data_IF_547503550674
#
_entry.id   IF_547503550674
#
_cell.length_a   1.000
_cell.length_b   1.000
_cell.length_c   1.000
_cell.angle_alpha   90.00
_cell.angle_beta   90.00
_cell.angle_gamma   90.00
#
_symmetry.space_group_name_H-M   'P 1'
#
loop_
_entity.id
_entity.type
_entity.pdbx_description
1 polymer ?
2 polymer ?
3 non-polymer ?
4 non-polymer ?
5 water ?
#
# COMPACT_ATOMS: atom_id res chain seq x y z
N UNK A 2 20.02 -22.65 -14.70
CA UNK A 2 19.11 -22.33 -15.80
C UNK A 2 17.80 -21.74 -15.26
N UNK A 3 17.68 -21.69 -13.93
CA UNK A 3 16.57 -20.99 -13.30
C UNK A 3 16.84 -19.50 -13.25
N UNK A 4 15.78 -18.68 -13.20
CA UNK A 4 15.95 -17.25 -13.03
C UNK A 4 16.46 -16.97 -11.61
N UNK A 5 17.09 -15.82 -11.42
CA UNK A 5 17.66 -15.47 -10.13
C UNK A 5 16.61 -15.52 -9.02
N UNK A 6 15.44 -14.97 -9.28
CA UNK A 6 14.39 -14.94 -8.26
C UNK A 6 13.89 -16.35 -7.95
N UNK A 7 13.82 -17.21 -8.97
CA UNK A 7 13.33 -18.55 -8.72
C UNK A 7 14.41 -19.38 -8.03
N UNK A 8 15.65 -19.17 -8.44
CA UNK A 8 16.78 -19.83 -7.77
C UNK A 8 16.84 -19.43 -6.30
N UNK A 9 16.70 -18.13 -6.04
CA UNK A 9 16.75 -17.63 -4.68
C UNK A 9 15.63 -18.25 -3.84
N UNK A 10 14.49 -18.48 -4.46
CA UNK A 10 13.36 -19.08 -3.77
C UNK A 10 13.64 -20.53 -3.42
N UNK A 11 14.40 -21.20 -4.29
CA UNK A 11 14.83 -22.57 -4.06
C UNK A 11 15.72 -22.67 -2.83
N UNK A 12 16.70 -21.78 -2.74
CA UNK A 12 17.66 -21.76 -1.64
C UNK A 12 16.96 -21.48 -0.32
N UNK A 13 15.89 -20.70 -0.38
CA UNK A 13 15.18 -20.31 0.82
C UNK A 13 14.39 -21.47 1.42
N UNK A 14 13.66 -22.18 0.58
CA UNK A 14 12.78 -23.24 1.07
C UNK A 14 13.48 -24.60 1.12
N UNK A 15 14.76 -24.64 0.77
CA UNK A 15 15.50 -25.89 0.65
C UNK A 15 15.54 -26.66 1.97
N UNK A 16 15.12 -27.92 1.91
CA UNK A 16 15.09 -28.78 3.09
C UNK A 16 13.93 -28.53 4.03
N UNK A 17 13.09 -27.54 3.71
CA UNK A 17 11.92 -27.25 4.56
C UNK A 17 10.66 -27.91 4.02
N UNK A 18 9.57 -27.81 4.79
CA UNK A 18 8.33 -28.45 4.40
C UNK A 18 7.12 -27.60 4.68
N UNK A 19 5.98 -28.02 4.14
CA UNK A 19 4.75 -27.22 4.15
C UNK A 19 3.96 -27.47 5.42
N UNK A 20 4.62 -28.10 6.38
CA UNK A 20 4.11 -28.28 7.73
C UNK A 20 4.96 -27.47 8.70
N UNK A 21 4.41 -27.12 9.88
CA UNK A 21 5.25 -26.42 10.86
C UNK A 21 6.39 -27.30 11.36
N UNK A 22 7.55 -26.72 11.61
CA UNK A 22 8.69 -27.47 12.12
C UNK A 22 8.49 -27.87 13.58
N UNK A 23 9.43 -28.64 14.11
CA UNK A 23 9.34 -29.10 15.50
C UNK A 23 9.46 -27.94 16.48
N UNK A 24 10.27 -26.94 16.13
CA UNK A 24 10.41 -25.76 16.98
C UNK A 24 9.10 -24.97 17.01
N UNK A 25 8.47 -24.82 15.85
CA UNK A 25 7.22 -24.08 15.76
C UNK A 25 6.12 -24.79 16.53
N UNK A 26 6.05 -26.11 16.38
CA UNK A 26 5.08 -26.92 17.11
C UNK A 26 5.25 -26.76 18.62
N UNK A 27 6.49 -26.74 19.09
CA UNK A 27 6.77 -26.50 20.51
C UNK A 27 6.24 -25.15 20.93
N UNK A 28 6.37 -24.16 20.04
CA UNK A 28 5.92 -22.82 20.37
C UNK A 28 4.39 -22.77 20.37
N UNK A 29 3.77 -23.49 19.44
CA UNK A 29 2.31 -23.61 19.43
C UNK A 29 1.82 -24.27 20.72
N UNK A 30 2.48 -25.34 21.14
CA UNK A 30 2.02 -26.12 22.27
C UNK A 30 2.28 -25.45 23.62
N UNK A 31 3.14 -24.43 23.63
CA UNK A 31 3.40 -23.67 24.85
C UNK A 31 2.32 -22.63 25.09
N UNK A 32 1.48 -22.39 24.08
CA UNK A 32 0.35 -21.49 24.19
C UNK A 32 -0.80 -22.14 24.94
N UNK A 33 -1.43 -21.37 25.83
CA UNK A 33 -2.63 -21.82 26.53
C UNK A 33 -3.70 -22.16 25.50
N UNK A 34 -3.78 -21.37 24.44
CA UNK A 34 -4.65 -21.69 23.32
C UNK A 34 -3.79 -22.00 22.09
N UNK A 35 -3.75 -23.27 21.74
CA UNK A 35 -2.89 -23.76 20.65
C UNK A 35 -3.53 -23.49 19.29
N UNK A 36 -2.94 -22.56 18.51
CA UNK A 36 -3.40 -22.03 17.22
C UNK A 36 -3.32 -23.02 16.04
N UNK A 37 -2.63 -24.15 16.21
CA UNK A 37 -2.21 -24.98 15.08
C UNK A 37 -3.36 -25.47 14.19
N UNK A 38 -4.48 -25.86 14.79
CA UNK A 38 -5.60 -26.37 14.01
C UNK A 38 -6.34 -25.25 13.29
N UNK A 39 -6.45 -24.09 13.92
CA UNK A 39 -7.06 -22.92 13.28
C UNK A 39 -6.19 -22.38 12.15
N UNK A 40 -4.88 -22.49 12.33
CA UNK A 40 -3.93 -22.07 11.30
C UNK A 40 -4.04 -22.99 10.09
N UNK A 41 -4.29 -24.27 10.32
CA UNK A 41 -4.44 -25.21 9.22
C UNK A 41 -5.76 -24.97 8.47
N UNK A 42 -6.83 -24.67 9.20
CA UNK A 42 -8.10 -24.33 8.57
C UNK A 42 -7.95 -23.13 7.62
N UNK A 43 -7.21 -22.12 8.06
CA UNK A 43 -7.02 -20.91 7.28
C UNK A 43 -6.23 -21.18 5.99
N UNK A 44 -5.14 -21.95 6.10
CA UNK A 44 -4.34 -22.30 4.93
C UNK A 44 -5.12 -23.18 3.96
N UNK A 45 -5.92 -24.10 4.49
CA UNK A 45 -6.77 -24.93 3.66
C UNK A 45 -7.85 -24.09 2.95
N UNK A 46 -8.40 -23.11 3.66
CA UNK A 46 -9.39 -22.21 3.08
C UNK A 46 -8.79 -21.35 1.99
N UNK A 47 -7.70 -20.66 2.32
CA UNK A 47 -6.95 -19.87 1.35
C UNK A 47 -6.49 -20.71 0.16
N UNK A 48 -6.02 -21.91 0.43
CA UNK A 48 -5.54 -22.82 -0.61
C UNK A 48 -6.63 -23.19 -1.61
N UNK A 49 -7.80 -23.53 -1.11
CA UNK A 49 -8.90 -23.88 -2.00
C UNK A 49 -9.38 -22.68 -2.84
N UNK A 50 -9.52 -21.54 -2.18
CA UNK A 50 -9.98 -20.35 -2.87
C UNK A 50 -8.98 -19.93 -3.95
N UNK A 51 -7.68 -20.04 -3.64
CA UNK A 51 -6.62 -19.70 -4.58
C UNK A 51 -6.69 -20.58 -5.84
N UNK A 52 -6.72 -21.89 -5.63
CA UNK A 52 -6.78 -22.83 -6.75
C UNK A 52 -8.02 -22.61 -7.61
N UNK A 53 -9.15 -22.31 -6.97
CA UNK A 53 -10.39 -22.04 -7.70
C UNK A 53 -10.28 -20.85 -8.64
N UNK A 54 -9.68 -19.76 -8.16
CA UNK A 54 -9.53 -18.56 -8.97
C UNK A 54 -8.41 -18.73 -10.00
N UNK A 55 -7.34 -19.40 -9.59
CA UNK A 55 -6.22 -19.69 -10.46
C UNK A 55 -6.68 -20.47 -11.71
N UNK A 56 -7.52 -21.48 -11.50
CA UNK A 56 -7.91 -22.39 -12.58
C UNK A 56 -9.14 -21.95 -13.37
N UNK A 57 -9.75 -20.83 -12.99
CA UNK A 57 -10.95 -20.37 -13.68
C UNK A 57 -10.73 -19.04 -14.39
N UNK A 58 -11.04 -19.03 -15.69
CA UNK A 58 -10.77 -17.88 -16.55
C UNK A 58 -11.71 -16.71 -16.34
N UNK A 59 -11.19 -15.50 -16.57
CA UNK A 59 -12.01 -14.30 -16.64
C UNK A 59 -11.63 -13.55 -17.93
N UNK A 60 -12.28 -12.42 -18.17
CA UNK A 60 -11.93 -11.59 -19.33
C UNK A 60 -10.50 -11.11 -19.23
N UNK A 61 -10.14 -10.64 -18.03
CA UNK A 61 -8.81 -10.09 -17.80
C UNK A 61 -7.75 -11.20 -17.75
N UNK A 62 -8.00 -12.22 -16.93
CA UNK A 62 -7.03 -13.27 -16.71
C UNK A 62 -7.52 -14.66 -17.15
N UNK A 63 -6.83 -15.25 -18.13
CA UNK A 63 -7.10 -16.66 -18.47
C UNK A 63 -6.74 -17.61 -17.31
N UNK A 64 -7.51 -18.67 -17.13
CA UNK A 64 -7.26 -19.63 -16.07
C UNK A 64 -6.13 -20.58 -16.44
N UNK A 65 -5.44 -21.10 -15.44
CA UNK A 65 -4.30 -21.98 -15.71
C UNK A 65 -4.48 -23.36 -15.08
N UNK A 66 -3.52 -24.24 -15.32
CA UNK A 66 -3.67 -25.64 -14.93
C UNK A 66 -3.54 -25.83 -13.42
N UNK A 67 -4.30 -26.78 -12.88
CA UNK A 67 -4.35 -27.05 -11.45
C UNK A 67 -3.01 -27.53 -10.90
N UNK A 68 -2.22 -28.20 -11.74
CA UNK A 68 -0.91 -28.70 -11.34
C UNK A 68 0.03 -27.57 -10.96
N UNK A 69 0.02 -26.50 -11.73
CA UNK A 69 0.82 -25.32 -11.40
C UNK A 69 0.29 -24.63 -10.15
N UNK A 70 -1.04 -24.57 -10.00
CA UNK A 70 -1.64 -23.95 -8.82
C UNK A 70 -1.12 -24.62 -7.55
N UNK A 71 -1.16 -25.95 -7.52
CA UNK A 71 -0.72 -26.69 -6.35
C UNK A 71 0.77 -26.45 -6.09
N UNK A 72 1.56 -26.42 -7.15
CA UNK A 72 2.98 -26.11 -7.04
C UNK A 72 3.24 -24.75 -6.39
N UNK A 73 2.55 -23.73 -6.87
CA UNK A 73 2.69 -22.39 -6.29
C UNK A 73 2.24 -22.37 -4.83
N UNK A 74 1.16 -23.09 -4.55
CA UNK A 74 0.52 -23.07 -3.24
C UNK A 74 1.41 -23.74 -2.22
N UNK A 75 1.89 -24.92 -2.60
CA UNK A 75 2.79 -25.71 -1.76
C UNK A 75 4.03 -24.90 -1.43
N UNK A 76 4.54 -24.18 -2.41
CA UNK A 76 5.71 -23.34 -2.20
C UNK A 76 5.42 -22.18 -1.24
N UNK A 77 4.26 -21.56 -1.38
CA UNK A 77 3.86 -20.48 -0.48
C UNK A 77 3.70 -20.98 0.97
N UNK A 78 3.09 -22.15 1.14
CA UNK A 78 2.91 -22.75 2.46
C UNK A 78 4.23 -22.99 3.17
N UNK A 79 5.22 -23.45 2.41
CA UNK A 79 6.55 -23.66 2.94
C UNK A 79 7.13 -22.36 3.46
N UNK A 80 7.00 -21.28 2.67
CA UNK A 80 7.43 -19.96 3.12
C UNK A 80 6.67 -19.49 4.36
N UNK A 81 5.36 -19.72 4.37
CA UNK A 81 4.53 -19.31 5.49
C UNK A 81 5.05 -19.90 6.80
N UNK A 82 5.26 -21.21 6.84
CA UNK A 82 5.70 -21.86 8.07
C UNK A 82 7.13 -21.48 8.46
N UNK A 83 7.98 -21.20 7.47
CA UNK A 83 9.33 -20.72 7.77
C UNK A 83 9.27 -19.32 8.38
N UNK A 84 8.52 -18.43 7.74
CA UNK A 84 8.48 -17.03 8.17
C UNK A 84 7.75 -16.88 9.50
N UNK A 85 6.66 -17.61 9.66
CA UNK A 85 5.92 -17.59 10.94
C UNK A 85 6.80 -18.01 12.12
N UNK A 86 7.57 -19.08 11.95
CA UNK A 86 8.48 -19.53 13.00
C UNK A 86 9.47 -18.42 13.34
N UNK A 87 10.11 -17.87 12.32
CA UNK A 87 11.07 -16.79 12.53
C UNK A 87 10.42 -15.60 13.24
N UNK A 88 9.19 -15.28 12.87
CA UNK A 88 8.48 -14.18 13.50
C UNK A 88 8.24 -14.45 14.99
N UNK A 89 7.78 -15.66 15.29
CA UNK A 89 7.41 -16.03 16.66
C UNK A 89 8.61 -16.16 17.58
N UNK A 90 9.70 -16.73 17.06
CA UNK A 90 10.93 -16.88 17.81
C UNK A 90 11.53 -15.54 18.20
N UNK A 91 11.46 -14.56 17.30
CA UNK A 91 12.07 -13.26 17.53
C UNK A 91 11.16 -12.32 18.32
N UNK A 92 9.95 -12.78 18.60
CA UNK A 92 8.99 -11.99 19.36
C UNK A 92 9.45 -11.75 20.80
N UNK A 93 9.09 -10.59 21.34
CA UNK A 93 9.51 -10.18 22.67
C UNK A 93 8.94 -11.08 23.76
N UNK A 94 7.67 -11.43 23.63
CA UNK A 94 7.04 -12.33 24.61
C UNK A 94 7.74 -13.69 24.62
N UNK A 95 8.23 -14.12 23.46
CA UNK A 95 8.91 -15.41 23.37
C UNK A 95 10.20 -15.34 24.18
N UNK A 96 11.01 -14.32 23.92
CA UNK A 96 12.28 -14.13 24.60
C UNK A 96 12.11 -13.95 26.10
N UNK A 97 10.95 -13.45 26.52
CA UNK A 97 10.65 -13.27 27.94
C UNK A 97 9.85 -14.44 28.51
N UNK A 98 9.54 -15.42 27.67
CA UNK A 98 8.85 -16.61 28.10
C UNK A 98 7.44 -16.35 28.55
N UNK A 99 6.72 -15.55 27.77
CA UNK A 99 5.34 -15.21 28.07
C UNK A 99 4.41 -15.85 27.05
N UNK A 100 3.18 -16.11 27.46
CA UNK A 100 2.18 -16.75 26.60
C UNK A 100 1.87 -15.90 25.36
N UNK A 101 1.99 -16.52 24.20
CA UNK A 101 1.75 -15.86 22.90
C UNK A 101 0.39 -16.15 22.27
N UNK A 102 -0.51 -16.80 23.01
CA UNK A 102 -1.84 -17.18 22.48
C UNK A 102 -2.56 -16.04 21.78
N UNK A 103 -2.57 -14.86 22.39
CA UNK A 103 -3.26 -13.70 21.82
C UNK A 103 -2.64 -13.30 20.47
N UNK A 104 -1.31 -13.25 20.41
CA UNK A 104 -0.61 -12.92 19.17
C UNK A 104 -0.93 -13.91 18.06
N UNK A 105 -0.99 -15.20 18.40
CA UNK A 105 -1.12 -16.26 17.41
C UNK A 105 -2.57 -16.55 16.99
N UNK A 106 -3.54 -15.95 17.67
CA UNK A 106 -4.94 -16.19 17.35
C UNK A 106 -5.57 -15.12 16.45
N UNK A 107 -4.78 -14.21 15.88
CA UNK A 107 -5.36 -13.20 15.00
C UNK A 107 -5.42 -13.69 13.56
N UNK A 108 -6.64 -14.00 13.10
CA UNK A 108 -6.86 -14.51 11.75
C UNK A 108 -6.30 -13.61 10.66
N UNK A 109 -6.50 -12.29 10.80
CA UNK A 109 -6.07 -11.35 9.77
C UNK A 109 -4.55 -11.39 9.58
N UNK A 110 -3.81 -11.71 10.64
CA UNK A 110 -2.37 -11.81 10.51
C UNK A 110 -1.96 -13.06 9.74
N UNK A 111 -2.60 -14.18 10.04
CA UNK A 111 -2.27 -15.42 9.35
C UNK A 111 -2.71 -15.39 7.88
N UNK A 112 -3.89 -14.84 7.62
CA UNK A 112 -4.38 -14.70 6.24
C UNK A 112 -3.46 -13.80 5.42
N UNK A 113 -3.00 -12.71 6.03
CA UNK A 113 -2.15 -11.75 5.34
C UNK A 113 -0.75 -12.31 5.07
N UNK A 114 -0.20 -13.04 6.02
CA UNK A 114 1.12 -13.64 5.86
C UNK A 114 1.09 -14.66 4.73
N UNK A 115 0.03 -15.45 4.68
CA UNK A 115 -0.13 -16.46 3.65
C UNK A 115 -0.33 -15.83 2.26
N UNK A 116 -1.11 -14.75 2.19
CA UNK A 116 -1.29 -14.04 0.92
C UNK A 116 0.00 -13.42 0.44
N UNK A 117 0.78 -12.89 1.38
CA UNK A 117 2.04 -12.24 1.04
C UNK A 117 3.06 -13.28 0.57
N UNK A 118 2.99 -14.48 1.13
CA UNK A 118 3.82 -15.59 0.66
C UNK A 118 3.42 -15.98 -0.77
N UNK A 119 2.11 -16.05 -1.02
CA UNK A 119 1.62 -16.33 -2.36
C UNK A 119 2.10 -15.27 -3.34
N UNK A 120 2.07 -14.01 -2.91
CA UNK A 120 2.51 -12.90 -3.76
C UNK A 120 4.02 -12.96 -4.05
N UNK A 121 4.81 -13.38 -3.07
CA UNK A 121 6.26 -13.54 -3.27
C UNK A 121 6.52 -14.60 -4.32
N UNK A 122 5.82 -15.72 -4.19
CA UNK A 122 5.95 -16.82 -5.13
C UNK A 122 5.54 -16.40 -6.55
N UNK A 123 4.36 -15.82 -6.69
CA UNK A 123 3.88 -15.36 -7.99
C UNK A 123 4.85 -14.38 -8.63
N UNK A 124 5.38 -13.46 -7.83
CA UNK A 124 6.32 -12.48 -8.36
C UNK A 124 7.61 -13.15 -8.84
N UNK A 125 8.09 -14.12 -8.06
CA UNK A 125 9.32 -14.81 -8.40
C UNK A 125 9.21 -15.45 -9.78
N UNK A 126 8.02 -15.96 -10.10
CA UNK A 126 7.76 -16.62 -11.38
C UNK A 126 7.28 -15.67 -12.47
N UNK A 127 7.25 -14.38 -12.17
CA UNK A 127 6.75 -13.37 -13.10
C UNK A 127 5.34 -13.71 -13.55
N UNK A 128 4.50 -14.03 -12.58
CA UNK A 128 3.10 -14.36 -12.81
C UNK A 128 2.36 -13.23 -13.52
N UNK A 129 1.44 -13.58 -14.42
CA UNK A 129 0.53 -12.59 -15.02
C UNK A 129 -0.49 -12.10 -13.99
N UNK A 130 -0.62 -12.81 -12.86
CA UNK A 130 -1.63 -12.39 -11.91
C UNK A 130 -1.00 -11.37 -11.01
N UNK A 131 -1.25 -10.12 -11.33
CA UNK A 131 -0.50 -9.00 -10.82
C UNK A 131 -1.21 -8.41 -9.63
N UNK A 132 -0.46 -8.01 -8.61
CA UNK A 132 -1.03 -7.37 -7.43
C UNK A 132 -1.91 -6.20 -7.90
N UNK A 133 -3.07 -6.00 -7.27
CA UNK A 133 -3.55 -6.79 -6.11
C UNK A 133 -4.43 -7.99 -6.44
N UNK A 134 -4.06 -8.84 -7.39
CA UNK A 134 -4.89 -9.99 -7.73
C UNK A 134 -5.04 -10.93 -6.53
N UNK A 135 -3.94 -11.16 -5.82
CA UNK A 135 -3.94 -12.14 -4.73
C UNK A 135 -4.85 -11.75 -3.55
N UNK A 136 -4.84 -10.48 -3.12
CA UNK A 136 -5.67 -10.08 -1.99
C UNK A 136 -7.12 -9.87 -2.38
N UNK A 137 -7.37 -9.62 -3.66
CA UNK A 137 -8.74 -9.52 -4.15
C UNK A 137 -9.42 -10.88 -4.11
N UNK A 138 -8.72 -11.88 -4.63
CA UNK A 138 -9.15 -13.26 -4.62
C UNK A 138 -9.42 -13.81 -3.21
N UNK A 139 -8.61 -13.40 -2.24
CA UNK A 139 -8.70 -13.94 -0.89
C UNK A 139 -9.53 -13.06 0.05
N UNK A 140 -10.11 -11.98 -0.49
CA UNK A 140 -10.96 -11.07 0.28
C UNK A 140 -10.21 -10.41 1.43
N UNK A 141 -9.03 -9.87 1.14
CA UNK A 141 -8.23 -9.23 2.16
C UNK A 141 -8.25 -7.73 2.01
N UNK A 142 -8.63 -7.05 3.08
CA UNK A 142 -8.54 -5.60 3.16
C UNK A 142 -7.09 -5.14 3.02
N UNK A 143 -6.82 -4.31 2.00
CA UNK A 143 -5.53 -3.63 1.83
C UNK A 143 -5.10 -2.90 3.11
N UNK A 144 -6.04 -2.29 3.80
CA UNK A 144 -5.75 -1.48 4.99
C UNK A 144 -5.20 -2.33 6.12
N UNK A 145 -5.67 -3.57 6.21
CA UNK A 145 -5.11 -4.54 7.15
C UNK A 145 -3.87 -5.24 6.60
N UNK A 146 -3.91 -5.60 5.32
CA UNK A 146 -2.85 -6.41 4.72
C UNK A 146 -1.47 -5.76 4.72
N UNK A 147 -1.37 -4.47 4.36
CA UNK A 147 -0.07 -3.84 4.15
C UNK A 147 0.88 -3.96 5.35
N UNK A 148 0.31 -4.06 6.55
CA UNK A 148 1.11 -4.17 7.77
C UNK A 148 2.02 -5.39 7.80
N UNK A 149 1.62 -6.46 7.12
CA UNK A 149 2.40 -7.70 7.12
C UNK A 149 3.69 -7.55 6.32
N UNK A 150 3.70 -6.61 5.37
CA UNK A 150 4.82 -6.48 4.44
C UNK A 150 6.12 -6.10 5.15
N UNK A 151 6.03 -5.19 6.11
CA UNK A 151 7.21 -4.79 6.88
C UNK A 151 7.70 -5.98 7.70
N UNK A 152 6.76 -6.78 8.19
CA UNK A 152 7.09 -7.94 9.00
C UNK A 152 7.85 -8.97 8.17
N UNK A 153 7.34 -9.23 6.97
CA UNK A 153 7.96 -10.19 6.06
C UNK A 153 9.38 -9.77 5.70
N UNK A 154 9.56 -8.48 5.38
CA UNK A 154 10.86 -7.99 4.94
C UNK A 154 11.91 -8.16 6.04
N UNK A 155 11.53 -7.84 7.28
CA UNK A 155 12.43 -7.93 8.41
C UNK A 155 12.59 -9.36 8.92
N UNK A 156 11.62 -10.22 8.65
CA UNK A 156 11.67 -11.61 9.13
C UNK A 156 12.26 -12.61 8.14
N UNK A 157 12.47 -12.22 6.89
CA UNK A 157 13.17 -13.11 5.97
C UNK A 157 14.29 -12.39 5.23
N UNK A 158 15.53 -12.71 5.59
CA UNK A 158 16.67 -11.99 5.05
C UNK A 158 17.18 -12.63 3.77
N UNK A 159 16.66 -13.80 3.44
CA UNK A 159 17.01 -14.48 2.21
C UNK A 159 16.33 -13.88 0.99
N UNK A 160 15.42 -12.94 1.21
CA UNK A 160 14.77 -12.25 0.11
C UNK A 160 15.78 -11.39 -0.65
N UNK A 161 15.76 -11.50 -1.97
CA UNK A 161 16.64 -10.67 -2.80
C UNK A 161 16.22 -9.22 -2.74
N UNK A 162 17.12 -8.32 -3.13
CA UNK A 162 16.79 -6.91 -3.18
C UNK A 162 15.58 -6.66 -4.10
N UNK A 163 15.48 -7.44 -5.16
CA UNK A 163 14.36 -7.31 -6.09
C UNK A 163 13.04 -7.72 -5.44
N UNK A 164 13.05 -8.82 -4.70
CA UNK A 164 11.87 -9.25 -3.95
C UNK A 164 11.47 -8.16 -2.97
N UNK A 165 12.46 -7.57 -2.30
CA UNK A 165 12.21 -6.55 -1.30
C UNK A 165 11.69 -5.26 -1.95
N UNK A 166 12.27 -4.90 -3.09
CA UNK A 166 11.80 -3.74 -3.85
C UNK A 166 10.33 -3.92 -4.25
N UNK A 167 9.99 -5.10 -4.74
CA UNK A 167 8.61 -5.39 -5.14
C UNK A 167 7.62 -5.30 -3.97
N UNK A 168 8.00 -5.87 -2.82
CA UNK A 168 7.13 -5.83 -1.64
C UNK A 168 6.92 -4.39 -1.17
N UNK A 169 7.97 -3.57 -1.28
CA UNK A 169 7.82 -2.17 -0.94
C UNK A 169 6.91 -1.44 -1.91
N UNK A 170 6.92 -1.85 -3.18
CA UNK A 170 6.12 -1.15 -4.18
C UNK A 170 4.64 -1.54 -4.07
N UNK A 171 4.34 -2.77 -3.68
CA UNK A 171 2.94 -3.12 -3.47
C UNK A 171 2.40 -2.45 -2.19
N UNK A 172 3.28 -2.16 -1.24
CA UNK A 172 2.90 -1.39 -0.07
C UNK A 172 2.55 0.06 -0.47
N UNK A 173 3.36 0.62 -1.36
CA UNK A 173 3.11 1.96 -1.88
C UNK A 173 1.77 2.03 -2.65
N UNK A 174 1.43 0.95 -3.35
CA UNK A 174 0.16 0.87 -4.06
C UNK A 174 -1.02 1.00 -3.10
N UNK A 175 -0.91 0.31 -1.97
CA UNK A 175 -1.95 0.30 -0.96
C UNK A 175 -2.08 1.70 -0.34
N UNK A 176 -0.94 2.30 -0.04
CA UNK A 176 -0.90 3.62 0.59
C UNK A 176 -1.42 4.71 -0.34
N UNK A 177 -1.10 4.60 -1.63
CA UNK A 177 -1.46 5.67 -2.56
C UNK A 177 -2.90 5.58 -3.09
N UNK A 178 -3.42 4.38 -3.29
CA UNK A 178 -4.78 4.23 -3.82
C UNK A 178 -5.62 3.16 -3.10
N UNK A 179 -5.14 1.92 -3.13
CA UNK A 179 -5.94 0.75 -2.74
C UNK A 179 -6.61 0.84 -1.37
N UNK A 180 -5.93 1.42 -0.39
CA UNK A 180 -6.50 1.51 0.95
C UNK A 180 -7.57 2.60 1.04
N UNK A 181 -7.67 3.43 0.01
CA UNK A 181 -8.60 4.56 0.02
C UNK A 181 -9.93 4.30 -0.68
N UNK A 182 -10.16 3.08 -1.16
CA UNK A 182 -11.39 2.78 -1.87
C UNK A 182 -12.59 2.91 -0.93
N UNK A 183 -13.78 3.11 -1.49
CA UNK A 183 -14.98 3.35 -0.69
C UNK A 183 -15.30 2.19 0.25
N UNK A 184 -14.90 0.98 -0.14
CA UNK A 184 -15.17 -0.20 0.67
C UNK A 184 -14.08 -0.49 1.71
N UNK A 185 -13.04 0.34 1.76
CA UNK A 185 -11.90 0.08 2.64
C UNK A 185 -12.21 0.23 4.12
N UNK A 186 -11.59 -0.64 4.94
CA UNK A 186 -11.78 -0.60 6.39
C UNK A 186 -11.18 0.66 7.00
N UNK A 187 -10.43 1.41 6.20
CA UNK A 187 -9.91 2.71 6.62
C UNK A 187 -11.01 3.65 7.12
N UNK A 188 -12.11 3.68 6.39
CA UNK A 188 -13.19 4.61 6.71
C UNK A 188 -13.87 4.16 8.01
N UNK A 189 -13.88 2.84 8.25
CA UNK A 189 -14.36 2.31 9.52
C UNK A 189 -13.45 2.75 10.66
N UNK A 190 -12.14 2.71 10.43
CA UNK A 190 -11.17 3.10 11.45
C UNK A 190 -11.25 4.61 11.73
N UNK A 191 -11.44 5.40 10.68
CA UNK A 191 -11.61 6.83 10.84
C UNK A 191 -12.88 7.13 11.64
N UNK A 192 -13.92 6.36 11.36
CA UNK A 192 -15.21 6.53 12.01
C UNK A 192 -15.15 6.31 13.52
N UNK A 193 -14.51 5.24 13.96
CA UNK A 193 -14.45 4.95 15.40
C UNK A 193 -13.57 5.99 16.10
N UNK A 194 -12.73 6.66 15.32
CA UNK A 194 -11.85 7.70 15.84
C UNK A 194 -12.52 9.06 15.80
N UNK A 195 -13.83 9.06 15.56
CA UNK A 195 -14.65 10.28 15.53
C UNK A 195 -14.27 11.15 14.33
N UNK A 196 -13.86 10.49 13.24
CA UNK A 196 -13.46 11.16 12.01
C UNK A 196 -12.32 12.15 12.20
N UNK A 197 -11.47 11.91 13.20
CA UNK A 197 -10.32 12.77 13.42
C UNK A 197 -9.13 12.21 12.66
N UNK A 198 -8.74 12.90 11.59
CA UNK A 198 -7.62 12.46 10.78
C UNK A 198 -6.33 12.96 11.42
N UNK A 199 -5.41 12.03 11.73
CA UNK A 199 -4.13 12.39 12.34
C UNK A 199 -3.32 13.33 11.46
N UNK A 200 -2.82 14.42 12.04
CA UNK A 200 -2.01 15.36 11.29
C UNK A 200 -0.59 14.83 11.17
N UNK A 201 0.26 15.55 10.43
CA UNK A 201 1.62 15.09 10.20
C UNK A 201 2.40 15.10 11.50
N UNK A 202 2.37 16.23 12.20
CA UNK A 202 3.06 16.38 13.48
C UNK A 202 2.69 15.30 14.49
N UNK A 203 1.43 14.88 14.46
CA UNK A 203 0.92 13.94 15.45
C UNK A 203 1.50 12.54 15.32
N UNK A 204 1.60 12.04 14.09
CA UNK A 204 2.14 10.70 13.89
C UNK A 204 3.64 10.68 13.58
N UNK A 205 4.22 11.85 13.36
CA UNK A 205 5.65 11.93 13.04
C UNK A 205 6.48 12.25 14.29
N UNK A 206 5.81 12.47 15.41
CA UNK A 206 6.48 12.84 16.66
C UNK A 206 7.41 11.74 17.14
N UNK A 217 -1.57 8.32 20.20
CA UNK A 217 -1.96 7.84 18.88
C UNK A 217 -1.62 6.37 18.66
N UNK A 218 -0.63 6.12 17.81
CA UNK A 218 -0.06 4.80 17.51
C UNK A 218 -1.08 3.67 17.38
N UNK A 219 -2.24 3.98 16.82
CA UNK A 219 -3.22 2.95 16.48
C UNK A 219 -3.07 2.60 15.02
N UNK A 220 -3.98 1.78 14.50
CA UNK A 220 -3.99 1.42 13.09
C UNK A 220 -4.02 2.66 12.20
N UNK A 221 -4.83 3.63 12.59
CA UNK A 221 -4.94 4.87 11.86
C UNK A 221 -3.61 5.60 11.78
N UNK A 222 -3.03 5.86 12.94
CA UNK A 222 -1.79 6.61 13.05
C UNK A 222 -0.65 5.96 12.29
N UNK A 223 -0.53 4.63 12.41
CA UNK A 223 0.53 3.92 11.71
C UNK A 223 0.35 4.02 10.20
N UNK A 224 -0.90 3.98 9.76
CA UNK A 224 -1.24 4.10 8.35
C UNK A 224 -0.86 5.48 7.83
N UNK A 225 -1.34 6.52 8.51
CA UNK A 225 -1.07 7.88 8.07
C UNK A 225 0.41 8.24 8.20
N UNK A 226 1.10 7.65 9.17
CA UNK A 226 2.54 7.82 9.27
C UNK A 226 3.21 7.37 7.98
N UNK A 227 2.86 6.18 7.52
CA UNK A 227 3.34 5.65 6.25
C UNK A 227 2.97 6.57 5.08
N UNK A 228 1.69 6.97 5.03
CA UNK A 228 1.19 7.84 3.98
C UNK A 228 1.94 9.17 3.93
N UNK A 229 2.09 9.81 5.10
CA UNK A 229 2.78 11.09 5.19
C UNK A 229 4.25 10.96 4.81
N UNK A 230 4.84 9.81 5.12
CA UNK A 230 6.22 9.56 4.75
C UNK A 230 6.33 9.42 3.23
N UNK A 231 5.41 8.67 2.64
CA UNK A 231 5.42 8.41 1.21
C UNK A 231 5.21 9.70 0.41
N UNK A 232 4.23 10.49 0.82
CA UNK A 232 3.90 11.73 0.12
C UNK A 232 5.01 12.77 0.22
N UNK A 233 5.75 12.76 1.33
CA UNK A 233 6.84 13.72 1.51
C UNK A 233 7.99 13.41 0.54
N UNK A 234 8.30 12.12 0.39
CA UNK A 234 9.32 11.68 -0.55
C UNK A 234 8.93 12.05 -1.98
N UNK A 235 7.64 11.94 -2.28
CA UNK A 235 7.13 12.28 -3.61
C UNK A 235 6.93 13.79 -3.78
N UNK A 236 6.99 14.54 -2.69
CA UNK A 236 7.02 16.00 -2.80
C UNK A 236 8.43 16.50 -3.05
N UNK A 237 9.38 15.92 -2.32
CA UNK A 237 10.78 16.34 -2.36
C UNK A 237 11.38 16.22 -3.75
N UNK A 238 11.27 15.02 -4.33
CA UNK A 238 11.73 14.76 -5.69
C UNK A 238 11.15 15.74 -6.70
N UNK A 239 9.87 16.05 -6.53
CA UNK A 239 9.15 16.92 -7.45
C UNK A 239 9.54 18.37 -7.22
N UNK A 240 10.05 18.66 -6.02
CA UNK A 240 10.54 19.99 -5.70
C UNK A 240 12.02 20.11 -6.08
N UNK A 241 12.57 19.01 -6.59
CA UNK A 241 13.89 19.02 -7.19
C UNK A 241 13.77 19.17 -8.70
N UNK A 242 12.54 19.32 -9.18
CA UNK A 242 12.29 19.56 -10.59
C UNK A 242 12.53 21.03 -10.86
N UNK A 243 11.58 21.86 -10.42
CA UNK A 243 11.89 23.27 -10.18
C UNK A 243 12.41 23.28 -8.76
N UNK A 244 13.64 23.77 -8.58
CA UNK A 244 14.33 23.69 -7.30
C UNK A 244 13.52 24.30 -6.17
N UNK A 245 12.57 25.14 -6.53
CA UNK A 245 11.69 25.89 -5.62
C UNK A 245 12.54 26.45 -4.47
N UNK A 246 12.05 26.32 -3.25
CA UNK A 246 12.89 26.54 -2.08
C UNK A 246 12.34 25.73 -0.93
N UNK A 247 13.20 25.40 0.02
CA UNK A 247 12.80 24.59 1.17
C UNK A 247 11.82 25.33 2.06
N UNK A 248 11.65 26.62 1.81
CA UNK A 248 10.63 27.41 2.47
C UNK A 248 9.26 27.13 1.87
N UNK A 249 9.20 27.03 0.54
CA UNK A 249 7.95 26.79 -0.17
C UNK A 249 7.54 25.32 -0.15
N UNK A 250 8.52 24.42 -0.05
CA UNK A 250 8.22 22.99 0.01
C UNK A 250 7.43 22.69 1.29
N UNK A 251 7.55 23.57 2.28
CA UNK A 251 6.73 23.47 3.49
C UNK A 251 5.33 24.03 3.23
N UNK A 252 5.27 25.13 2.49
CA UNK A 252 4.01 25.79 2.18
C UNK A 252 3.08 24.89 1.37
N UNK A 253 3.68 24.07 0.52
CA UNK A 253 2.92 23.16 -0.31
C UNK A 253 2.52 21.89 0.47
N UNK A 254 3.38 21.48 1.39
CA UNK A 254 3.12 20.32 2.22
C UNK A 254 1.95 20.60 3.15
N UNK A 255 1.70 21.89 3.40
CA UNK A 255 0.62 22.31 4.29
C UNK A 255 -0.74 22.14 3.65
N UNK A 256 -0.85 22.55 2.38
CA UNK A 256 -2.12 22.43 1.65
C UNK A 256 -2.51 20.98 1.43
N UNK A 257 -1.51 20.13 1.23
CA UNK A 257 -1.77 18.71 1.04
C UNK A 257 -2.26 18.07 2.33
N UNK A 258 -1.66 18.45 3.45
CA UNK A 258 -2.09 17.96 4.75
C UNK A 258 -3.51 18.43 5.08
N UNK A 259 -3.83 19.65 4.65
CA UNK A 259 -5.16 20.19 4.87
C UNK A 259 -6.23 19.37 4.19
N UNK A 260 -5.95 18.94 2.96
CA UNK A 260 -6.92 18.14 2.21
C UNK A 260 -7.04 16.74 2.80
N UNK A 261 -5.96 16.21 3.35
CA UNK A 261 -6.03 14.90 3.99
C UNK A 261 -6.83 14.96 5.29
N UNK A 262 -6.50 15.93 6.14
CA UNK A 262 -7.17 16.06 7.44
C UNK A 262 -8.58 16.65 7.35
N UNK A 263 -8.72 17.78 6.68
CA UNK A 263 -10.00 18.48 6.65
C UNK A 263 -10.84 18.25 5.39
N UNK A 264 -10.31 17.49 4.42
CA UNK A 264 -11.12 17.02 3.30
C UNK A 264 -10.87 15.55 2.97
N UNK A 265 -11.03 14.65 3.96
CA UNK A 265 -10.62 13.27 3.68
C UNK A 265 -11.44 12.59 2.59
N UNK A 266 -12.65 13.07 2.35
CA UNK A 266 -13.53 12.48 1.34
C UNK A 266 -12.95 12.57 -0.06
N UNK A 267 -12.12 13.57 -0.32
CA UNK A 267 -11.53 13.77 -1.65
C UNK A 267 -10.61 12.62 -2.04
N UNK A 268 -10.13 11.87 -1.04
CA UNK A 268 -9.24 10.75 -1.31
C UNK A 268 -10.00 9.48 -1.69
N UNK A 269 -11.29 9.45 -1.37
CA UNK A 269 -12.06 8.23 -1.56
C UNK A 269 -12.11 7.83 -3.04
N UNK A 270 -11.67 6.61 -3.32
CA UNK A 270 -11.58 6.07 -4.67
C UNK A 270 -10.65 6.90 -5.55
N UNK A 271 -9.74 7.65 -4.94
CA UNK A 271 -8.78 8.41 -5.72
C UNK A 271 -7.34 8.02 -5.41
N UNK A 272 -6.42 8.74 -6.01
CA UNK A 272 -5.00 8.44 -5.91
C UNK A 272 -4.31 9.55 -5.14
N UNK A 273 -3.39 9.19 -4.26
CA UNK A 273 -2.65 10.16 -3.45
C UNK A 273 -1.96 11.23 -4.28
N UNK A 274 -1.37 10.84 -5.42
CA UNK A 274 -0.62 11.78 -6.25
C UNK A 274 -1.54 12.81 -6.90
N UNK A 275 -2.79 12.44 -7.16
CA UNK A 275 -3.77 13.38 -7.72
C UNK A 275 -3.99 14.57 -6.78
N UNK A 276 -4.03 14.30 -5.47
CA UNK A 276 -4.19 15.36 -4.49
C UNK A 276 -2.89 16.12 -4.24
N UNK A 277 -1.77 15.43 -4.36
CA UNK A 277 -0.47 16.05 -4.16
C UNK A 277 -0.10 16.98 -5.31
N UNK A 278 -0.46 16.58 -6.53
CA UNK A 278 -0.21 17.41 -7.70
C UNK A 278 -1.16 18.60 -7.71
N UNK A 279 -2.44 18.35 -7.42
CA UNK A 279 -3.43 19.42 -7.32
C UNK A 279 -3.02 20.42 -6.26
N UNK A 280 -2.43 19.94 -5.17
CA UNK A 280 -1.94 20.84 -4.15
C UNK A 280 -0.84 21.70 -4.74
N UNK A 281 0.10 21.06 -5.45
CA UNK A 281 1.29 21.73 -5.96
C UNK A 281 0.99 22.97 -6.77
N UNK A 282 0.11 22.83 -7.76
CA UNK A 282 -0.20 23.92 -8.67
C UNK A 282 -0.81 25.12 -7.96
N UNK A 283 -1.53 24.86 -6.87
CA UNK A 283 -2.32 25.90 -6.21
C UNK A 283 -1.49 26.77 -5.27
N UNK A 284 -0.63 26.13 -4.48
CA UNK A 284 0.22 26.87 -3.56
C UNK A 284 1.33 27.57 -4.33
N UNK A 285 1.58 27.12 -5.56
CA UNK A 285 2.49 27.85 -6.42
C UNK A 285 1.83 29.16 -6.82
N UNK A 286 0.62 29.07 -7.35
CA UNK A 286 -0.07 30.21 -7.96
C UNK A 286 -0.37 31.35 -6.97
N UNK A 287 -0.54 31.00 -5.69
CA UNK A 287 -0.86 32.01 -4.67
C UNK A 287 0.38 32.54 -3.95
N UNK A 288 1.56 32.13 -4.41
CA UNK A 288 2.81 32.44 -3.68
C UNK A 288 3.83 33.13 -4.59
N UNK A 289 4.88 33.68 -3.99
CA UNK A 289 5.92 34.42 -4.71
C UNK A 289 6.50 33.58 -5.85
N UNK A 290 7.04 32.41 -5.52
CA UNK A 290 7.33 31.43 -6.54
C UNK A 290 5.98 31.01 -7.07
N UNK A 291 5.75 31.14 -8.37
CA UNK A 291 4.36 31.14 -8.80
C UNK A 291 4.01 30.40 -10.07
N UNK A 292 2.82 29.82 -10.06
CA UNK A 292 2.16 29.24 -11.21
C UNK A 292 3.11 28.42 -12.06
N UNK A 293 3.68 27.39 -11.46
CA UNK A 293 4.41 26.40 -12.22
C UNK A 293 3.35 25.50 -12.80
N UNK A 294 3.32 25.40 -14.12
CA UNK A 294 2.22 24.76 -14.81
C UNK A 294 2.40 23.24 -14.80
N UNK A 295 1.62 22.56 -15.64
CA UNK A 295 1.65 21.11 -15.77
C UNK A 295 3.00 20.64 -16.29
N UNK A 296 3.91 21.60 -16.51
CA UNK A 296 5.31 21.33 -16.70
C UNK A 296 5.83 20.26 -15.72
N UNK A 297 5.38 20.32 -14.47
CA UNK A 297 5.82 19.36 -13.46
C UNK A 297 5.19 17.97 -13.65
N UNK A 298 4.16 17.90 -14.50
CA UNK A 298 3.52 16.63 -14.82
C UNK A 298 4.46 15.77 -15.66
N UNK A 299 5.14 16.40 -16.61
CA UNK A 299 6.16 15.72 -17.37
C UNK A 299 7.29 15.35 -16.41
N UNK A 300 7.52 16.21 -15.44
CA UNK A 300 8.52 15.95 -14.41
C UNK A 300 7.98 14.96 -13.38
N UNK A 301 6.67 14.78 -13.35
CA UNK A 301 6.05 13.77 -12.50
C UNK A 301 6.22 12.39 -13.11
N UNK A 302 6.33 12.34 -14.44
CA UNK A 302 6.51 11.08 -15.17
C UNK A 302 7.79 10.36 -14.79
N UNK A 303 8.74 11.09 -14.21
CA UNK A 303 10.02 10.51 -13.82
C UNK A 303 9.92 9.59 -12.59
N UNK A 304 8.83 9.71 -11.86
CA UNK A 304 8.64 8.90 -10.65
C UNK A 304 8.23 7.47 -11.02
N UNK A 305 8.70 6.49 -10.23
CA UNK A 305 8.44 5.07 -10.50
C UNK A 305 6.95 4.72 -10.57
N UNK A 306 6.15 5.30 -9.69
CA UNK A 306 4.73 4.98 -9.60
C UNK A 306 3.87 5.75 -10.60
N UNK A 307 4.47 6.75 -11.25
CA UNK A 307 3.74 7.57 -12.21
C UNK A 307 3.22 6.74 -13.37
N UNK A 308 1.92 6.88 -13.65
CA UNK A 308 1.31 6.29 -14.83
C UNK A 308 0.32 7.27 -15.44
N UNK A 309 -0.02 7.04 -16.70
CA UNK A 309 -0.89 7.95 -17.44
C UNK A 309 -2.25 8.09 -16.76
N UNK A 310 -2.85 6.96 -16.41
CA UNK A 310 -4.18 6.94 -15.83
C UNK A 310 -4.32 7.86 -14.62
N UNK A 311 -3.20 8.17 -13.97
CA UNK A 311 -3.23 9.05 -12.80
C UNK A 311 -3.74 10.45 -13.15
N UNK A 312 -3.09 11.13 -14.10
CA UNK A 312 -3.52 12.47 -14.50
C UNK A 312 -4.45 12.48 -15.72
N UNK A 313 -4.56 11.36 -16.42
CA UNK A 313 -5.45 11.25 -17.57
C UNK A 313 -6.87 10.93 -17.13
N UNK A 314 -6.96 10.05 -16.13
CA UNK A 314 -8.24 9.50 -15.72
C UNK A 314 -8.46 9.69 -14.22
N UNK A 315 -9.37 10.57 -13.85
CA UNK A 315 -9.57 10.92 -12.45
C UNK A 315 -11.05 10.90 -12.11
N UNK A 316 -11.38 10.30 -10.97
CA UNK A 316 -12.77 10.24 -10.54
C UNK A 316 -13.34 11.63 -10.28
N UNK A 317 -14.49 11.89 -10.89
CA UNK A 317 -15.20 13.15 -10.69
C UNK A 317 -16.35 12.94 -9.71
N UNK A 318 -17.39 12.27 -10.17
CA UNK A 318 -18.48 11.81 -9.32
C UNK A 318 -18.95 10.46 -9.83
N UNK A 319 -19.16 9.51 -8.92
CA UNK A 319 -19.65 8.18 -9.28
C UNK A 319 -20.00 7.39 -8.03
N UNK A 322 -22.03 9.88 -14.51
CA UNK A 322 -21.02 9.70 -13.47
C UNK A 322 -19.64 9.44 -14.06
N UNK A 323 -19.37 10.08 -15.19
CA UNK A 323 -18.18 9.77 -15.99
C UNK A 323 -16.90 10.20 -15.30
N UNK A 324 -15.78 10.02 -15.99
CA UNK A 324 -14.47 10.17 -15.39
C UNK A 324 -13.57 11.04 -16.25
N UNK A 325 -13.13 12.17 -15.70
CA UNK A 325 -12.30 13.10 -16.45
C UNK A 325 -10.83 13.13 -16.06
N UNK A 326 -10.11 14.12 -16.58
CA UNK A 326 -8.67 14.25 -16.35
C UNK A 326 -8.36 15.17 -15.16
N UNK A 327 -7.07 15.33 -14.88
CA UNK A 327 -6.62 15.99 -13.65
C UNK A 327 -7.04 17.45 -13.56
N UNK A 328 -7.05 18.14 -14.68
CA UNK A 328 -7.36 19.56 -14.64
C UNK A 328 -8.87 19.78 -14.50
N UNK A 329 -9.65 18.85 -15.02
CA UNK A 329 -11.10 18.93 -14.84
C UNK A 329 -11.49 18.55 -13.42
N UNK A 330 -10.82 17.55 -12.85
CA UNK A 330 -11.04 17.20 -11.45
C UNK A 330 -10.72 18.40 -10.59
N UNK A 331 -9.62 19.08 -10.91
CA UNK A 331 -9.15 20.18 -10.11
C UNK A 331 -10.19 21.31 -10.07
N UNK A 332 -10.58 21.83 -11.22
CA UNK A 332 -11.50 22.97 -11.27
C UNK A 332 -12.95 22.66 -10.90
N UNK A 333 -13.38 21.43 -11.11
CA UNK A 333 -14.71 21.04 -10.68
C UNK A 333 -14.73 20.84 -9.17
N UNK A 334 -14.06 19.79 -8.72
CA UNK A 334 -14.09 19.37 -7.33
C UNK A 334 -13.13 20.08 -6.37
N UNK A 335 -11.89 20.28 -6.80
CA UNK A 335 -10.81 20.63 -5.88
C UNK A 335 -10.92 22.08 -5.37
N UNK A 336 -10.86 23.06 -6.27
CA UNK A 336 -10.97 24.47 -5.86
C UNK A 336 -12.13 24.71 -4.91
N UNK A 337 -13.29 24.16 -5.23
CA UNK A 337 -14.47 24.31 -4.39
C UNK A 337 -14.18 23.98 -2.95
N UNK A 338 -13.41 22.90 -2.73
CA UNK A 338 -13.04 22.49 -1.39
C UNK A 338 -11.85 23.25 -0.81
N UNK A 339 -10.83 23.46 -1.63
CA UNK A 339 -9.54 23.96 -1.14
C UNK A 339 -9.31 25.48 -1.28
N UNK A 340 -10.18 26.18 -1.99
CA UNK A 340 -9.97 27.60 -2.29
C UNK A 340 -9.74 28.45 -1.06
N UNK A 341 -10.67 28.37 -0.10
CA UNK A 341 -10.64 29.29 1.03
C UNK A 341 -9.44 29.06 1.94
N UNK A 342 -8.90 27.84 1.99
CA UNK A 342 -7.66 27.61 2.71
C UNK A 342 -6.49 28.23 1.95
N UNK A 343 -6.47 27.99 0.65
CA UNK A 343 -5.34 28.39 -0.19
C UNK A 343 -5.30 29.90 -0.44
N UNK A 344 -6.47 30.51 -0.54
CA UNK A 344 -6.58 31.95 -0.80
C UNK A 344 -5.95 32.78 0.30
N UNK A 345 -5.91 32.24 1.52
CA UNK A 345 -5.45 32.98 2.69
C UNK A 345 -3.95 33.26 2.66
N UNK A 346 -3.25 32.66 1.71
CA UNK A 346 -1.79 32.79 1.65
C UNK A 346 -1.33 33.92 0.74
N UNK A 347 -2.27 34.73 0.28
CA UNK A 347 -1.96 35.93 -0.49
C UNK A 347 -0.85 36.76 0.16
N UNK A 359 -0.56 29.30 9.25
CA UNK A 359 0.61 28.59 9.77
C UNK A 359 1.25 27.70 8.72
N UNK A 360 2.38 27.07 9.05
CA UNK A 360 3.02 26.12 8.16
C UNK A 360 3.27 24.79 8.87
N UNK A 361 2.95 23.70 8.18
CA UNK A 361 3.14 22.36 8.73
C UNK A 361 4.58 21.87 8.51
N UNK A 362 5.16 21.23 9.53
CA UNK A 362 6.54 20.76 9.45
C UNK A 362 6.73 19.68 8.39
N UNK A 363 7.78 19.80 7.59
CA UNK A 363 8.06 18.83 6.54
C UNK A 363 9.06 17.78 7.02
N UNK A 364 8.71 16.50 6.90
CA UNK A 364 9.53 15.37 7.35
C UNK A 364 10.92 15.35 6.71
N UNK B 3 -8.99 33.93 -10.40
CA UNK B 3 -9.77 33.41 -9.29
C UNK B 3 -10.89 32.48 -9.77
N UNK B 4 -10.65 31.17 -9.73
CA UNK B 4 -9.37 30.57 -9.43
C UNK B 4 -9.11 29.60 -10.57
N UNK B 5 -10.15 28.83 -10.89
CA UNK B 5 -10.09 27.70 -11.81
C UNK B 5 -9.21 28.05 -12.98
N UNK B 6 -8.18 27.26 -13.23
CA UNK B 6 -7.44 27.43 -14.46
C UNK B 6 -7.82 26.27 -15.33
N UNK B 7 -8.71 26.52 -16.27
CA UNK B 7 -9.13 25.49 -17.18
C UNK B 7 -8.03 25.38 -18.20
N UNK B 8 -7.89 24.22 -18.82
CA UNK B 8 -6.91 24.02 -19.85
C UNK B 8 -7.21 22.71 -20.55
N UNK B 9 -6.47 22.42 -21.62
CA UNK B 9 -6.59 21.15 -22.30
C UNK B 9 -5.29 20.37 -22.12
N UNK B 10 -5.41 19.16 -21.57
CA UNK B 10 -4.26 18.30 -21.48
C UNK B 10 -3.84 17.95 -22.88
N UNK B 11 -2.55 18.08 -23.17
CA UNK B 11 -2.06 17.76 -24.51
C UNK B 11 -2.45 16.34 -24.82
N UNK B 12 -3.13 16.15 -25.96
CA UNK B 12 -3.58 14.84 -26.35
C UNK B 12 -2.41 13.88 -26.50
N UNK B 13 -2.51 12.76 -25.77
CA UNK B 13 -1.36 11.94 -25.42
C UNK B 13 -1.90 10.83 -24.53
N UNK B 14 -1.17 9.73 -24.32
CA UNK B 14 0.15 9.47 -24.87
C UNK B 14 0.07 8.82 -26.25
N UNK B 15 0.75 9.43 -27.26
CA UNK B 15 0.80 9.14 -28.70
C UNK B 15 0.53 7.70 -29.10
X LIG C 1 1.58 -18.26 -12.75
X LIG C 1 1.57 -19.48 -11.96
X LIG C 1 1.43 -18.62 -14.16
X LIG C 1 2.84 -17.54 -12.54
X LIG C 1 0.47 -17.39 -12.35
X LIG D 1 20.45 -9.96 -3.47
X LIG D 1 20.35 -10.41 -2.08
X LIG D 1 19.95 -11.00 -4.36
X LIG D 1 19.67 -8.76 -3.65
X LIG D 1 21.84 -9.68 -3.79
X LIG E 1 2.98 -9.23 -9.20
X LIG E 1 2.33 -8.11 -8.59
X LIG E 1 2.17 -10.49 -8.95
X LIG E 1 2.81 -11.30 -7.96
X LIG F 1 8.64 -3.44 -8.21
X LIG F 1 9.91 -4.08 -8.10
X LIG F 1 7.64 -4.39 -8.87
X LIG F 1 6.33 -3.80 -8.83
X LIG G 1 2.28 4.54 -19.04
X LIG G 1 2.15 5.68 -18.19
X LIG G 1 1.11 3.59 -18.80
X LIG G 1 -0.12 4.28 -19.01
X LIG H 1 -2.34 2.35 -9.07
X LIG H 1 -3.34 3.06 -9.80
X LIG H 1 -2.14 3.01 -7.72
X LIG H 1 -1.86 2.03 -6.72
#
# INVERSE_FOLDING_TARGET
>A
GEFTQSVSRLQSIVAGLKNAPSDQLINIFESCVRNPVENIMKILKGIGETFCQHYTQSTDEQPGSHIDFAVNRLKLAEILYYKILETVMVQETRRLHGMDMSVLLEQDIFHRSLMACCLEIVLFAYSSPRTFPWIIEVLNLQPFYFYKVIEVVIRSEEGLSRDMVKHLNSIEEQILESLAWSHDSALWEALQVSANKVPTCEEVIFPNNFETGRPKRTGSLALFYRKVYHLASVRLRDLCLKLDVSNELRRKIWTCFEFTLVHCPDLMKDRHLDQLLLCAFYIMAKVTKEERTFQEIMKSYRNQPQANSHVYRSVLLKSIKEERGDLIKFYNTIYVGRVKSFALKYDLANQDHMMDAPPLSPFPHIKQQ
>B
EASLLSFEKLDRASPDLWPE
>C hetero
1 SO4 S O1 O2 O3 O4
>D hetero
1 SO4 S O1 O2 O3 O4
>E hetero
1 EDO C1 O1 C2 O2
>F hetero
1 EDO C1 O1 C2 O2
>G hetero
1 EDO C1 O1 C2 O2
>H hetero
1 EDO C1 O1 C2 O2
#
